data_IF_261077381225
#
_entry.id   IF_261077381225
#
_cell.length_a   1.000
_cell.length_b   1.000
_cell.length_c   1.000
_cell.angle_alpha   90.00
_cell.angle_beta   90.00
_cell.angle_gamma   90.00
#
_symmetry.space_group_name_H-M   'P 1'
#
loop_
_entity.id
_entity.type
_entity.pdbx_description
1 polymer ?
#
# COMPACT_ATOMS: atom_id res chain seq x y z
N UNK A 1 -11.62 8.71 26.18
CA UNK A 1 -10.67 8.72 24.80
C UNK A 1 -10.44 7.06 24.36
N UNK A 2 -10.77 7.10 23.26
CA UNK A 2 -9.87 5.92 22.38
C UNK A 2 -8.11 6.49 22.24
N UNK A 3 -7.33 5.35 22.88
CA UNK A 3 -5.83 5.84 23.03
C UNK A 3 -5.50 5.99 20.97
N UNK A 4 -6.36 5.44 20.41
CA UNK A 4 -6.27 5.86 19.02
C UNK A 4 -6.23 7.20 18.44
N UNK A 5 -6.51 8.03 18.69
CA UNK A 5 -7.40 9.43 18.21
C UNK A 5 -5.96 9.77 18.43
N UNK A 6 -5.22 9.84 19.69
CA UNK A 6 -3.36 10.68 19.59
C UNK A 6 -2.73 10.09 18.11
N UNK A 7 -2.32 11.18 17.18
CA UNK A 7 -0.87 10.85 16.66
C UNK A 7 -2.01 10.48 15.51
N UNK A 8 -2.87 10.58 15.02
CA UNK A 8 -3.63 10.01 13.16
C UNK A 8 -3.09 11.24 12.34
N UNK A 9 -3.04 12.36 12.59
CA UNK A 9 -3.00 12.74 11.87
C UNK A 9 -1.35 13.33 11.21
N UNK A 10 -0.15 12.41 11.74
CA UNK A 10 0.90 12.15 11.26
C UNK A 10 1.43 10.50 10.58
N UNK A 11 0.06 9.76 10.39
CA UNK A 11 0.60 8.67 10.22
C UNK A 11 -0.06 8.68 8.67
N UNK A 12 -1.43 9.40 8.57
CA UNK A 12 -1.72 9.18 6.95
C UNK A 12 -1.47 9.83 6.58
N UNK A 13 -0.55 11.49 6.58
CA UNK A 13 0.16 12.12 5.36
C UNK A 13 1.51 11.56 4.72
N UNK A 14 1.85 10.19 5.36
CA UNK A 14 2.78 9.43 4.93
C UNK A 14 2.58 8.59 3.70
N UNK A 15 1.33 8.38 3.09
CA UNK A 15 0.46 7.97 2.27
C UNK A 15 2.10 7.47 0.57
N UNK A 16 2.29 9.10 0.16
CA UNK A 16 3.00 8.88 -0.66
C UNK A 16 4.02 7.71 -0.57
N UNK A 17 4.49 7.62 0.28
CA UNK A 17 6.15 6.88 0.94
C UNK A 17 5.88 5.54 1.68
N UNK A 18 4.50 5.01 1.52
CA UNK A 18 4.24 3.58 2.02
C UNK A 18 4.45 2.86 1.27
N UNK A 19 4.91 1.66 1.47
CA UNK A 19 5.24 0.29 0.67
C UNK A 19 3.61 0.32 0.61
N UNK A 20 2.80 -0.42 -0.68
CA UNK A 20 1.42 -1.04 -0.81
C UNK A 20 1.32 -2.01 -1.50
N UNK A 21 0.82 -2.78 -0.88
CA UNK A 21 0.84 -4.34 -1.25
C UNK A 21 -0.55 -4.38 -1.96
N UNK A 22 -0.97 -4.76 -2.79
CA UNK A 22 -1.99 -5.74 -3.66
C UNK A 22 -2.14 -7.20 -4.44
N UNK A 23 -2.89 -7.83 -3.96
CA UNK A 23 -4.01 -7.63 -3.13
C UNK A 23 -3.59 -7.57 -1.54
N UNK A 24 -4.59 -7.02 -0.61
CA UNK A 24 -4.09 -7.11 0.52
C UNK A 24 -4.15 -8.54 1.09
N UNK A 25 -3.14 -9.22 2.40
CA UNK A 25 -3.23 -10.40 2.18
C UNK A 25 -3.51 -11.21 3.88
N UNK A 26 -3.50 -9.95 4.60
CA UNK A 26 -3.53 -10.21 6.07
C UNK A 26 -5.27 -9.64 6.77
N UNK A 27 -5.59 -9.11 5.39
CA UNK A 27 -7.42 -8.50 6.34
C UNK A 27 -7.88 -10.04 6.15
N UNK A 28 -9.11 -9.87 7.50
CA UNK A 28 -10.20 -10.57 7.21
C UNK A 28 -11.22 -10.33 6.17
N UNK A 29 -11.50 -11.79 5.90
CA UNK A 29 -12.80 -11.46 4.95
C UNK A 29 -13.98 -10.57 5.17
N UNK A 30 -14.10 -10.20 6.45
CA UNK A 30 -15.38 -9.86 6.66
C UNK A 30 -14.74 -7.98 7.04
N UNK A 31 -13.51 -7.56 7.19
CA UNK A 31 -12.75 -6.36 7.24
C UNK A 31 -13.09 -5.52 5.64
N UNK A 32 -12.65 -6.76 4.87
CA UNK A 32 -12.76 -6.62 3.03
C UNK A 32 -14.24 -6.37 3.00
N UNK A 33 -15.07 -7.01 3.24
CA UNK A 33 -17.07 -7.00 2.96
C UNK A 33 -16.82 -5.21 3.77
N UNK A 34 -16.49 -4.99 4.76
CA UNK A 34 -17.23 -3.87 5.48
C UNK A 34 -16.27 -2.66 5.07
N UNK A 35 -15.20 -2.78 4.64
CA UNK A 35 -14.69 -1.88 3.84
C UNK A 35 -15.52 -1.12 2.12
N UNK A 36 -15.75 -2.65 1.15
CA UNK A 36 -16.19 -2.99 0.54
C UNK A 36 -17.82 -2.00 0.70
N UNK A 37 -18.73 -2.40 1.58
CA UNK A 37 -19.45 -1.73 1.98
C UNK A 37 -19.78 -0.70 2.16
N UNK A 38 -19.05 0.09 3.03
CA UNK A 38 -19.02 1.52 3.43
C UNK A 38 -18.64 2.34 2.13
N UNK A 39 -17.54 2.06 1.40
CA UNK A 39 -16.97 2.82 0.25
C UNK A 39 -18.57 2.68 -0.99
N UNK A 40 -18.77 1.90 -1.14
CA UNK A 40 -19.99 1.27 -1.68
C UNK A 40 -21.30 2.92 -1.04
N UNK A 41 -21.50 2.72 0.03
CA UNK A 41 -22.50 3.53 0.76
C UNK A 41 -21.85 5.09 0.68
N UNK A 42 -20.69 5.39 0.58
CA UNK A 42 -19.72 6.95 0.43
C UNK A 42 -20.04 7.27 -1.05
N UNK A 43 -19.87 6.06 -2.21
CA UNK A 43 -19.62 6.99 -3.19
C UNK A 43 -21.20 7.19 -3.48
N UNK A 44 -22.41 6.28 -2.83
CA UNK A 44 -23.81 6.45 -3.48
C UNK A 44 -24.27 8.04 -2.80
N UNK A 45 -24.03 8.20 -1.84
CA UNK A 45 -24.29 9.22 -0.27
C UNK A 45 -23.76 10.51 -0.85
N UNK A 46 -22.80 10.59 -1.62
CA UNK A 46 -22.17 11.55 -2.39
C UNK A 46 -22.00 12.11 -3.98
N UNK A 47 -23.18 10.71 -4.23
CA UNK A 47 -22.86 11.28 -5.98
C UNK A 47 -21.77 10.71 -6.72
N UNK A 48 -20.88 10.15 -6.34
CA UNK A 48 -19.33 10.32 -6.93
C UNK A 48 -19.23 9.42 -8.22
N UNK A 49 -19.10 10.41 -9.09
CA UNK A 49 -19.17 10.47 -10.67
C UNK A 49 -17.66 10.23 -11.05
N UNK A 50 -16.90 9.52 -10.65
CA UNK A 50 -15.73 9.28 -11.06
C UNK A 50 -14.58 8.39 -9.85
N UNK A 51 -13.26 8.83 -10.25
CA UNK A 51 -12.18 8.43 -9.13
C UNK A 51 -12.06 8.65 -7.89
N UNK A 52 -12.12 7.89 -7.08
CA UNK A 52 -12.33 8.19 -5.23
C UNK A 52 -11.31 7.21 -4.62
N UNK A 53 -10.93 7.70 -3.29
CA UNK A 53 -9.99 7.33 -2.57
C UNK A 53 -10.53 7.36 -1.12
N UNK A 54 -10.83 6.42 -0.76
CA UNK A 54 -10.39 6.34 0.80
C UNK A 54 -9.57 5.79 1.79
N UNK A 55 -9.21 6.46 2.66
CA UNK A 55 -8.66 5.48 3.32
C UNK A 55 -9.57 5.01 5.15
N UNK A 56 -8.72 4.04 5.26
CA UNK A 56 -9.63 2.82 6.50
C UNK A 56 -8.15 3.00 7.39
N UNK A 57 -8.38 3.06 8.24
CA UNK A 57 -8.27 2.20 9.78
C UNK A 57 -8.72 0.89 10.13
N UNK A 58 -7.98 -0.44 10.17
CA UNK A 58 -8.92 -1.13 10.66
C UNK A 58 -7.94 -1.86 11.77
N UNK A 59 -9.00 -2.42 12.95
CA UNK A 59 -8.93 -3.10 13.99
C UNK A 59 -9.29 -4.23 14.15
N UNK A 60 -8.89 -5.73 13.92
CA UNK A 60 -9.50 -6.83 13.86
C UNK A 60 -11.11 -6.28 12.79
N UNK A 61 -11.90 -6.83 13.19
CA UNK A 61 -13.16 -6.36 12.31
C UNK A 61 -13.55 -4.90 11.72
N UNK A 62 -13.24 -4.06 13.06
CA UNK A 62 -13.82 -3.38 13.23
C UNK A 62 -12.91 -2.07 12.21
N UNK A 63 -13.94 -1.19 11.41
CA UNK A 63 -13.31 -0.17 10.55
C UNK A 63 -13.60 1.25 10.88
N UNK A 64 -12.54 1.80 10.67
CA UNK A 64 -13.10 3.88 10.35
C UNK A 64 -12.58 4.08 9.33
N UNK A 65 -13.10 5.26 8.91
CA UNK A 65 -13.38 5.90 8.11
C UNK A 65 -11.96 7.27 8.54
N UNK A 66 -11.18 7.81 7.70
CA UNK A 66 -10.13 8.39 8.08
C UNK A 66 -10.22 9.51 6.94
N UNK A 67 -10.48 9.47 5.67
CA UNK A 67 -10.66 10.46 4.94
C UNK A 67 -11.17 9.92 3.56
N UNK A 68 -11.40 10.86 2.66
CA UNK A 68 -12.27 10.23 1.24
C UNK A 68 -12.44 11.15 0.64
N UNK A 69 -11.35 11.09 -0.37
CA UNK A 69 -10.46 11.97 -1.36
C UNK A 69 -11.37 12.07 -2.90
N UNK A 70 -12.19 13.19 -3.42
CA UNK A 70 -12.73 12.97 -4.89
C UNK A 70 -11.76 12.70 -6.28
N UNK A 71 -10.69 11.91 -5.91
CA UNK A 71 -10.03 12.08 -6.57
C UNK A 71 -9.08 10.90 -6.71
N UNK A 72 -8.60 10.40 -8.25
CA UNK A 72 -7.30 9.17 -8.02
C UNK A 72 -6.21 9.31 -7.31
N UNK A 73 -6.17 8.43 -6.46
CA UNK A 73 -4.30 8.56 -5.80
C UNK A 73 -3.17 8.04 -6.75
N UNK A 74 -2.48 8.46 -6.07
CA UNK A 74 -0.89 7.44 -6.80
C UNK A 74 -0.94 6.19 -6.87
N UNK A 75 -1.81 5.87 -5.85
CA UNK A 75 -2.07 4.12 -5.70
C UNK A 75 -2.59 3.88 -6.98
N UNK A 76 -3.80 4.52 -7.79
CA UNK A 76 -4.31 3.67 -8.72
C UNK A 76 -3.44 3.92 -9.83
N UNK A 77 -2.48 4.24 -10.64
CA UNK A 77 -1.97 3.51 -11.88
C UNK A 77 -1.12 1.86 -10.88
N UNK A 78 -0.94 2.12 -10.14
CA UNK A 78 -0.06 0.88 -9.59
C UNK A 78 -1.48 -0.47 -9.57
N UNK A 79 -2.20 -0.07 -8.56
CA UNK A 79 -3.61 -0.81 -8.62
C UNK A 79 -4.08 -1.72 -10.02
N UNK A 80 -3.80 0.13 -11.37
CA UNK A 80 -4.56 -0.67 -12.56
C UNK A 80 -3.00 -1.63 -13.00
N UNK A 81 -2.30 -1.32 -13.01
CA UNK A 81 -1.40 -2.20 -13.26
C UNK A 81 -1.47 -3.79 -12.86
N UNK A 82 -1.33 -3.96 -11.90
CA UNK A 82 -1.76 -5.08 -10.97
C UNK A 82 -2.89 -5.87 -11.40
N UNK A 83 -3.86 -4.87 -11.66
CA UNK A 83 -4.87 -5.80 -12.22
C UNK A 83 -5.62 -6.13 -14.10
N UNK A 84 -4.40 -5.65 -14.53
CA UNK A 84 -4.20 -5.66 -15.47
C UNK A 84 -5.32 -5.23 -16.46
N UNK A 85 -6.63 -4.19 -15.80
CA UNK A 85 -7.42 -3.27 -16.32
C UNK A 85 -7.16 -1.95 -16.28
N UNK A 86 -7.39 -1.02 -17.24
CA UNK A 86 -6.85 0.24 -17.69
C UNK A 86 -8.23 1.22 -16.47
N UNK A 87 -8.27 1.18 -15.42
CA UNK A 87 -8.91 2.09 -14.30
C UNK A 87 -8.97 3.49 -14.99
N UNK A 88 -8.18 4.08 -15.47
CA UNK A 88 -7.88 5.53 -16.04
C UNK A 88 -8.91 5.81 -17.10
N UNK A 89 -8.94 4.72 -18.09
CA UNK A 89 -9.76 4.96 -18.85
C UNK A 89 -11.34 4.47 -18.50
N UNK A 90 -11.51 3.99 -17.53
CA UNK A 90 -12.90 3.29 -16.68
C UNK A 90 -13.64 4.33 -16.61
N UNK A 91 -12.91 5.17 -15.41
CA UNK A 91 -12.92 6.36 -14.67
C UNK A 91 -13.13 7.70 -15.65
N UNK A 92 -12.13 7.59 -16.45
CA UNK A 92 -13.00 8.79 -17.76
C UNK A 92 -14.13 8.15 -18.55
N UNK A 93 -14.02 7.14 -18.65
CA UNK A 93 -15.80 6.52 -19.52
C UNK A 93 -16.99 7.13 -18.38
N UNK A 94 -16.35 6.45 -17.38
CA UNK A 94 -17.88 6.94 -16.10
C UNK A 94 -18.05 8.69 -16.50
N UNK A 95 -16.84 9.24 -16.15
CA UNK A 95 -17.24 10.64 -16.30
C UNK A 95 -17.73 11.23 -17.44
N UNK A 96 -17.60 10.84 -18.37
CA UNK A 96 -18.38 11.41 -19.41
C UNK A 96 -19.42 10.77 -20.02
N UNK A 97 -20.18 9.99 -19.23
CA UNK A 97 -21.19 8.72 -18.98
C UNK A 97 -21.55 7.80 -20.65
N UNK A 98 -20.08 7.40 -20.71
CA UNK A 98 -20.29 6.48 -21.68
C UNK A 98 -20.71 5.47 -21.00
N UNK A 99 -20.98 4.02 -21.95
CA UNK A 99 -20.70 2.76 -21.21
C UNK A 99 -19.75 2.12 -21.43
N UNK A 100 -20.22 1.52 -20.23
CA UNK A 100 -18.71 0.66 -19.18
C UNK A 100 -19.21 -0.97 -19.11
N UNK A 101 -18.32 -1.47 -19.40
CA UNK A 101 -18.35 -3.06 -18.81
C UNK A 101 -17.69 -3.09 -17.50
N UNK A 102 -18.86 -4.39 -16.75
CA UNK A 102 -18.15 -4.00 -15.18
C UNK A 102 -17.34 -5.23 -15.18
N UNK A 103 -15.99 -5.25 -14.91
CA UNK A 103 -15.30 -6.05 -14.84
C UNK A 103 -16.09 -7.48 -14.15
N UNK A 104 -15.95 -8.87 -14.93
CA UNK A 104 -16.14 -9.95 -14.37
C UNK A 104 -15.77 -10.33 -13.41
N UNK A 105 -14.17 -10.25 -12.61
CA UNK A 105 -13.86 -10.92 -11.91
C UNK A 105 -13.57 -10.34 -10.33
N UNK A 106 -13.62 -10.80 -10.00
CA UNK A 106 -13.40 -10.76 -8.51
C UNK A 106 -11.62 -9.72 -8.52
N UNK A 107 -11.74 -8.87 -8.18
CA UNK A 107 -10.37 -7.74 -8.45
C UNK A 107 -9.82 -8.25 -7.53
N UNK A 108 -10.15 -9.11 -6.12
CA UNK A 108 -8.60 -9.12 -5.17
C UNK A 108 -8.69 -11.06 -5.29
N UNK A 109 -9.09 -11.25 -6.43
CA UNK A 109 -8.63 -13.09 -6.61
C UNK A 109 -7.63 -13.05 -7.91
N UNK A 110 -6.50 -12.84 -7.53
CA UNK A 110 -5.61 -12.85 -8.24
C UNK A 110 -4.17 -13.97 -7.52
N UNK A 111 -4.05 -14.89 -8.47
CA UNK A 111 -2.72 -15.63 -7.86
C UNK A 111 -1.43 -15.01 -7.68
N UNK A 112 -1.38 -14.03 -7.58
CA UNK A 112 0.47 -12.98 -7.66
C UNK A 112 -0.17 -12.11 -6.94
N UNK A 113 1.14 -11.67 -6.22
CA UNK A 113 0.60 -10.00 -5.60
C UNK A 113 1.51 -9.24 -5.96
N UNK A 114 1.11 -7.90 -6.08
CA UNK A 114 2.04 -6.61 -6.65
C UNK A 114 2.55 -5.82 -5.17
N UNK A 115 3.10 -5.49 -5.45
CA UNK A 115 4.10 -4.57 -4.25
C UNK A 115 4.68 -3.15 -4.88
N UNK A 116 3.96 -1.92 -4.14
CA UNK A 116 4.53 -0.64 -4.51
C UNK A 116 5.48 0.09 -3.47
N UNK A 117 6.99 0.12 -4.07
CA UNK A 117 7.66 0.98 -2.83
C UNK A 117 8.40 2.04 -3.35
N UNK A 118 8.61 2.82 -2.20
CA UNK A 118 8.92 4.29 -2.91
C UNK A 118 10.75 4.12 -2.93
N UNK A 119 10.95 4.88 -3.98
CA UNK A 119 12.21 5.49 -3.70
C UNK A 119 12.74 6.24 -3.35
N UNK A 120 13.66 6.71 -2.32
CA UNK A 120 14.68 7.79 -1.81
C UNK A 120 15.45 7.95 -2.51
N UNK A 121 16.19 8.93 -3.87
CA UNK A 121 17.27 9.34 -3.88
C UNK A 121 18.08 10.55 -3.08
N UNK A 122 18.51 10.30 -1.77
CA UNK A 122 19.07 11.31 -0.97
C UNK A 122 20.75 11.76 -1.75
N UNK A 123 21.22 11.28 -2.78
CA UNK A 123 22.39 11.13 -3.40
C UNK A 123 21.96 12.84 -4.13
N UNK A 124 20.79 12.38 -4.99
CA UNK A 124 20.55 13.69 -6.09
C UNK A 124 19.38 14.81 -4.88
N UNK A 125 19.31 14.95 -3.84
CA UNK A 125 18.75 15.48 -2.78
C UNK A 125 19.73 16.49 -1.63
N UNK A 126 21.21 17.19 -2.40
CA UNK A 126 22.10 18.15 -1.14
C UNK A 126 21.11 18.38 -0.26
N UNK A 127 21.49 18.07 1.10
CA UNK A 127 21.16 18.69 2.34
C UNK A 127 20.15 18.08 2.85
N UNK A 128 19.40 17.11 1.93
CA UNK A 128 18.17 16.45 2.38
C UNK A 128 18.24 15.74 3.77
N UNK A 129 17.46 15.62 4.67
CA UNK A 129 17.63 14.77 6.07
C UNK A 129 17.01 12.89 5.34
N UNK A 130 17.95 12.17 5.62
CA UNK A 130 17.48 10.95 5.40
C UNK A 130 16.44 10.44 6.21
N UNK A 131 16.43 10.80 7.38
CA UNK A 131 15.25 10.84 8.23
C UNK A 131 14.15 11.13 7.56
N UNK A 132 12.66 10.20 7.93
CA UNK A 132 11.77 10.21 7.07
C UNK A 132 10.62 10.68 8.15
N UNK A 133 10.27 11.95 7.93
CA UNK A 133 9.41 12.51 8.64
C UNK A 133 7.77 12.62 8.15
N UNK A 134 6.99 13.34 8.50
CA UNK A 134 5.73 13.38 7.84
C UNK A 134 5.27 13.82 7.01
N UNK A 135 6.37 14.88 6.38
CA UNK A 135 6.34 15.15 4.88
C UNK A 135 6.51 13.71 3.89
N UNK A 136 6.19 14.00 2.60
CA UNK A 136 6.53 12.93 1.61
C UNK A 136 7.83 13.13 0.67
N UNK A 137 9.12 12.48 1.32
CA UNK A 137 10.31 12.77 0.49
C UNK A 137 10.60 11.80 -0.46
N UNK A 138 9.72 10.64 -1.08
CA UNK A 138 9.83 10.06 -1.70
C UNK A 138 9.87 10.77 -3.11
N UNK A 139 11.30 10.23 -4.23
CA UNK A 139 11.62 10.83 -5.55
C UNK A 139 11.06 9.80 -6.70
N UNK A 140 10.59 8.94 -6.19
CA UNK A 140 10.03 7.80 -7.15
C UNK A 140 9.48 6.76 -6.68
N UNK A 141 9.08 6.12 -7.75
CA UNK A 141 8.04 4.13 -7.10
C UNK A 141 8.52 3.65 -7.82
N UNK A 142 8.61 2.06 -7.50
CA UNK A 142 8.92 0.88 -8.61
C UNK A 142 7.77 -0.07 -7.49
N UNK A 143 6.77 -0.74 -8.93
CA UNK A 143 5.70 -1.48 -8.61
C UNK A 143 6.59 -2.98 -8.98
N UNK A 144 6.52 -4.14 -8.39
CA UNK A 144 6.77 -5.60 -8.60
C UNK A 144 5.81 -6.46 -8.74
N UNK A 145 6.03 -7.53 -9.12
CA UNK A 145 5.10 -8.77 -9.17
C UNK A 145 5.44 -9.78 -8.66
N UNK A 146 5.28 -10.36 -7.66
CA UNK A 146 5.84 -11.97 -7.44
C UNK A 146 4.58 -12.96 -7.08
N UNK A 147 5.29 -14.23 -6.91
CA UNK A 147 3.96 -15.53 -6.78
C UNK A 147 3.62 -15.61 -4.96
N UNK A 148 4.22 -14.76 -4.31
CA UNK A 148 4.14 -14.40 -2.70
C UNK A 148 4.53 -12.83 -2.74
N UNK A 149 4.23 -12.59 -1.05
CA UNK A 149 4.60 -10.78 -0.81
C UNK A 149 5.93 -10.84 -0.46
N UNK A 150 6.80 -12.04 0.03
CA UNK A 150 8.11 -11.48 0.21
C UNK A 150 8.81 -11.83 -0.63
N UNK A 151 8.69 -12.68 -1.96
CA UNK A 151 9.51 -12.34 -3.25
C UNK A 151 9.15 -11.15 -4.21
N UNK A 152 7.61 -10.70 -3.92
CA UNK A 152 7.18 -9.30 -4.70
C UNK A 152 7.81 -8.39 -3.90
N UNK A 153 8.34 -8.16 -2.17
CA UNK A 153 8.91 -7.32 -1.95
C UNK A 153 10.53 -6.99 -2.43
N UNK A 154 11.47 -8.49 -1.76
CA UNK A 154 12.47 -8.43 -2.54
C UNK A 154 12.47 -8.00 -3.64
N UNK A 155 12.17 -8.26 -4.77
CA UNK A 155 12.09 -7.44 -6.32
C UNK A 155 11.60 -5.69 -6.11
N UNK A 156 10.77 -5.43 -5.59
CA UNK A 156 11.00 -4.48 -5.38
C UNK A 156 11.87 -3.33 -4.50
N UNK A 157 12.11 -3.77 -3.42
CA UNK A 157 13.59 -3.53 -2.63
C UNK A 157 14.85 -3.21 -3.56
N UNK A 158 14.79 -4.92 -4.34
CA UNK A 158 15.97 -4.75 -4.90
C UNK A 158 16.28 -3.15 -6.23
N UNK A 159 15.13 -3.20 -6.80
CA UNK A 159 14.63 -2.32 -7.85
C UNK A 159 14.61 -0.96 -7.31
N UNK A 160 14.64 -0.42 -5.77
CA UNK A 160 15.08 0.56 -5.60
C UNK A 160 16.61 0.82 -5.45
N UNK A 161 17.37 -0.03 -5.70
CA UNK A 161 18.68 0.25 -5.27
C UNK A 161 18.81 -0.51 -3.99
N UNK A 162 18.60 -1.29 -3.30
CA UNK A 162 18.37 -2.23 -2.22
C UNK A 162 19.53 -3.05 -2.70
N UNK A 163 20.73 -3.88 -2.26
CA UNK A 163 21.37 -4.96 -2.25
C UNK A 163 21.77 -5.85 -1.05
N UNK A 164 21.26 -7.45 -1.79
CA UNK A 164 21.44 -8.63 -1.00
C UNK A 164 22.79 -8.50 -0.35
N UNK A 165 22.92 -8.28 1.36
CA UNK A 165 24.72 -8.25 1.69
C UNK A 165 25.10 -9.45 1.18
N UNK A 166 26.33 -9.84 1.18
CA UNK A 166 27.49 -11.25 0.54
C UNK A 166 28.15 -11.40 1.29
N UNK A 167 28.07 -10.39 2.76
CA UNK A 167 28.84 -11.07 3.63
C UNK A 167 28.15 -11.08 5.72
N UNK A 168 28.34 -10.20 5.85
CA UNK A 168 27.58 -9.95 7.44
C UNK A 168 26.35 -9.19 6.86
N UNK A 169 25.61 -8.85 8.11
CA UNK A 169 24.32 -8.42 8.24
C UNK A 169 24.32 -7.62 9.20
N UNK A 170 23.95 -6.49 10.05
CA UNK A 170 23.89 -6.06 11.12
C UNK A 170 22.46 -6.19 11.08
N UNK A 171 21.85 -7.03 12.69
CA UNK A 171 20.56 -6.33 11.98
C UNK A 171 19.81 -6.14 13.41
N UNK A 172 18.78 -5.54 13.46
CA UNK A 172 18.04 -4.04 14.55
C UNK A 172 17.09 -4.19 14.73
N UNK A 173 16.52 -4.78 15.34
CA UNK A 173 15.12 -4.91 15.63
C UNK A 173 13.98 -4.61 17.05
N UNK A 174 13.29 -4.22 17.03
CA UNK A 174 12.24 -4.33 18.43
C UNK A 174 12.42 -5.45 19.24
N UNK A 175 11.60 -5.34 20.36
CA UNK A 175 11.93 -6.23 21.38
C UNK A 175 11.18 -7.26 20.82
N UNK A 176 9.65 -7.17 20.01
CA UNK A 176 9.08 -8.37 20.05
C UNK A 176 9.49 -9.38 18.81
N UNK A 177 10.22 -9.05 17.98
CA UNK A 177 10.48 -9.94 17.01
C UNK A 177 11.93 -10.66 16.66
N UNK A 178 12.92 -9.83 18.04
CA UNK A 178 13.90 -10.43 18.67
C UNK A 178 13.79 -11.81 19.19
N UNK A 179 12.77 -12.30 19.72
CA UNK A 179 12.85 -14.26 20.07
C UNK A 179 12.46 -14.91 18.79
N UNK A 180 12.06 -14.58 17.75
CA UNK A 180 11.80 -15.39 17.25
C UNK A 180 13.34 -14.92 16.28
N UNK A 181 14.18 -14.40 15.79
CA UNK A 181 15.30 -14.58 15.00
C UNK A 181 16.54 -15.29 16.07
N UNK A 182 17.05 -15.11 17.50
CA UNK A 182 17.81 -16.13 18.38
C UNK A 182 17.40 -17.57 17.83
N UNK A 183 16.64 -17.96 17.52
CA UNK A 183 16.22 -19.44 17.48
C UNK A 183 17.05 -19.84 15.89
N UNK A 184 17.15 -18.64 14.80
CA UNK A 184 18.02 -19.15 13.96
C UNK A 184 19.77 -18.98 14.17
N UNK A 185 19.95 -18.62 15.19
CA UNK A 185 21.13 -18.35 15.32
C UNK A 185 21.90 -19.57 16.28
N UNK A 186 22.02 -21.07 15.54
CA UNK A 186 23.15 -21.56 15.57
C UNK A 186 23.46 -22.50 14.72
N UNK A 187 24.93 -21.93 14.49
CA UNK A 187 25.78 -22.75 15.03
C UNK A 187 27.19 -22.15 14.48
N UNK A 188 27.79 -21.99 15.62
CA UNK A 188 29.41 -22.01 15.75
C UNK A 188 29.77 -23.37 15.46
N UNK A 189 30.73 -23.80 14.02
CA UNK A 189 31.37 -24.92 14.36
C UNK A 189 32.82 -24.32 14.05
#
# INVERSE_FOLDING_TARGET
>A
DPLWSRGLGDVYKRQGDATIQFPPQKLYVETVRRVKRVGRQIAKELHINGPFNIQFMARDNDILVIECNLRASRSFPFVSKVLKINLIELATRVMLGLPVEKPHKNLFDLDYVGIKASQFSFNRLQKADPVLGVDMSSTGEVGCLGDDTSTALLKSMLSVGHRIPAKNILLSTGSVSYTHLRAHETRED
#
